data_IF_405474927596
#
_entry.id   IF_405474927596
#
_cell.length_a   1.000
_cell.length_b   1.000
_cell.length_c   1.000
_cell.angle_alpha   90.00
_cell.angle_beta   90.00
_cell.angle_gamma   90.00
#
_symmetry.space_group_name_H-M   'P 1'
#
loop_
_entity.id
_entity.type
_entity.pdbx_description
1 polymer ?
#
# COMPACT_ATOMS: atom_id res chain seq x y z
N UNK A 1 -0.44 23.57 -16.96
CA UNK A 1 -0.05 21.96 -17.19
C UNK A 1 -0.58 21.31 -15.66
N UNK A 2 -0.49 19.95 -16.06
CA UNK A 2 -1.44 18.68 -15.27
C UNK A 2 -0.69 18.60 -13.88
N UNK A 3 -0.78 18.16 -12.47
CA UNK A 3 -0.32 17.60 -11.37
C UNK A 3 0.53 15.99 -11.67
N UNK A 4 0.52 15.42 -12.73
CA UNK A 4 0.66 14.33 -13.04
C UNK A 4 2.04 14.59 -13.61
N UNK A 5 2.00 15.71 -14.53
CA UNK A 5 3.07 16.31 -15.40
C UNK A 5 4.14 16.73 -14.44
N UNK A 6 3.60 17.56 -13.66
CA UNK A 6 4.36 18.10 -12.21
C UNK A 6 5.50 17.07 -11.86
N UNK A 7 4.01 16.28 -11.11
CA UNK A 7 5.10 15.34 -10.58
C UNK A 7 6.28 14.39 -11.56
N UNK A 8 6.06 13.74 -12.65
CA UNK A 8 7.25 13.09 -13.41
C UNK A 8 8.05 14.47 -13.74
N UNK A 9 8.24 15.75 -13.71
CA UNK A 9 9.33 17.05 -14.04
C UNK A 9 9.65 16.51 -12.73
N UNK A 10 9.28 16.51 -11.20
CA UNK A 10 9.94 16.56 -10.57
C UNK A 10 10.96 14.90 -10.51
N UNK A 11 10.56 13.98 -10.52
CA UNK A 11 10.95 12.75 -10.42
C UNK A 11 11.56 12.36 -11.52
N UNK A 12 12.06 13.18 -12.68
CA UNK A 12 13.21 13.70 -13.67
C UNK A 12 14.40 14.43 -13.41
N UNK A 13 13.87 15.34 -11.80
CA UNK A 13 14.97 16.14 -11.44
C UNK A 13 15.93 15.22 -9.96
N UNK A 14 14.96 14.44 -9.78
CA UNK A 14 15.74 13.53 -8.87
C UNK A 14 16.07 12.10 -9.37
N UNK A 15 16.12 12.40 -10.19
CA UNK A 15 16.87 11.22 -11.46
C UNK A 15 15.97 9.68 -11.08
N UNK A 16 14.28 9.20 -10.92
CA UNK A 16 13.53 8.19 -10.70
C UNK A 16 13.11 7.88 -11.93
N UNK A 17 12.78 8.74 -12.71
CA UNK A 17 12.72 8.21 -14.24
C UNK A 17 13.62 7.41 -14.86
N UNK A 18 13.06 6.57 -15.56
CA UNK A 18 13.30 5.50 -16.69
C UNK A 18 13.88 6.40 -17.97
N UNK A 19 14.91 5.64 -19.01
CA UNK A 19 15.25 6.56 -19.61
C UNK A 19 14.70 6.78 -20.88
N UNK A 20 13.61 6.15 -21.03
CA UNK A 20 12.48 6.40 -22.05
C UNK A 20 11.15 7.59 -21.60
N UNK A 21 10.57 7.07 -20.74
CA UNK A 21 9.73 8.50 -19.86
C UNK A 21 10.78 9.34 -20.18
N UNK A 22 11.99 9.94 -19.80
CA UNK A 22 12.86 11.06 -19.59
C UNK A 22 13.04 11.62 -21.26
N UNK A 23 13.11 11.15 -21.75
CA UNK A 23 13.51 11.10 -23.50
C UNK A 23 11.74 12.16 -23.83
N UNK A 24 10.76 10.85 -23.42
CA UNK A 24 9.38 11.60 -23.69
C UNK A 24 9.14 12.73 -22.90
N UNK A 25 9.57 12.75 -21.63
CA UNK A 25 9.05 14.16 -20.85
C UNK A 25 10.20 15.02 -21.28
N UNK A 26 11.42 15.12 -22.06
CA UNK A 26 12.09 16.17 -22.82
C UNK A 26 11.85 16.64 -23.61
N UNK A 27 11.12 15.85 -24.75
CA UNK A 27 10.21 16.25 -25.67
C UNK A 27 9.41 16.97 -25.24
N UNK A 28 8.15 16.60 -24.05
CA UNK A 28 7.49 17.87 -23.53
C UNK A 28 7.70 18.88 -23.15
N UNK A 29 8.91 19.11 -22.34
CA UNK A 29 9.47 20.14 -22.06
C UNK A 29 9.93 21.40 -23.16
N UNK A 30 10.86 20.68 -24.20
CA UNK A 30 10.39 21.58 -25.90
C UNK A 30 9.51 22.17 -26.01
N UNK A 31 8.32 21.43 -26.24
CA UNK A 31 6.94 21.98 -26.38
C UNK A 31 6.30 22.86 -25.89
N UNK A 32 6.45 22.29 -23.96
CA UNK A 32 5.44 22.95 -23.31
C UNK A 32 6.45 24.45 -22.50
N UNK A 33 6.32 25.75 -22.58
CA UNK A 33 7.62 26.44 -22.07
C UNK A 33 7.29 26.31 -20.68
N UNK A 34 5.78 26.28 -19.79
CA UNK A 34 5.49 26.55 -18.42
C UNK A 34 6.22 25.05 -17.79
N UNK A 35 6.35 23.93 -18.43
CA UNK A 35 6.90 22.56 -18.25
C UNK A 35 8.59 22.70 -17.99
N UNK A 36 8.94 23.16 -19.61
CA UNK A 36 10.35 23.74 -19.77
C UNK A 36 11.02 24.55 -18.17
N UNK A 37 10.33 25.72 -17.80
CA UNK A 37 10.48 26.60 -16.68
C UNK A 37 10.45 25.82 -15.20
N UNK A 38 9.27 25.08 -15.27
CA UNK A 38 9.32 24.00 -13.89
C UNK A 38 10.26 23.32 -13.74
N UNK A 39 10.78 22.51 -15.10
CA UNK A 39 11.83 21.84 -15.21
C UNK A 39 13.48 22.36 -14.60
N UNK A 40 13.58 23.70 -15.03
CA UNK A 40 14.47 24.79 -15.07
C UNK A 40 15.17 24.89 -13.22
N UNK A 41 13.22 25.38 -12.93
CA UNK A 41 13.37 25.97 -11.64
C UNK A 41 13.59 24.85 -10.57
N UNK A 42 13.14 23.52 -10.74
CA UNK A 42 13.13 22.51 -9.98
C UNK A 42 14.86 22.19 -9.74
N UNK A 43 15.36 22.39 -10.56
CA UNK A 43 16.86 21.99 -11.25
C UNK A 43 18.00 22.72 -10.12
N UNK A 44 17.47 24.43 -10.78
CA UNK A 44 18.27 24.75 -9.65
C UNK A 44 17.73 25.55 -7.99
N UNK A 45 16.79 24.67 -7.65
CA UNK A 45 16.52 24.52 -6.25
C UNK A 45 17.38 23.22 -5.59
N UNK A 46 17.04 22.04 -6.99
CA UNK A 46 17.57 20.53 -6.65
C UNK A 46 19.88 21.07 -5.98
N UNK A 47 19.78 22.50 -7.45
CA UNK A 47 21.30 22.67 -6.83
C UNK A 47 21.80 23.20 -5.86
N UNK A 48 20.46 24.34 -5.69
CA UNK A 48 20.95 25.20 -4.39
C UNK A 48 20.97 24.60 -3.10
N UNK A 49 19.63 23.80 -2.82
CA UNK A 49 19.96 23.08 -1.51
C UNK A 49 21.09 22.01 -1.30
N UNK A 50 21.45 21.50 -2.75
CA UNK A 50 22.67 20.21 -2.13
C UNK A 50 24.10 21.48 -2.42
N UNK A 51 24.17 22.28 -2.38
CA UNK A 51 25.33 23.23 -2.63
C UNK A 51 25.16 24.08 -0.77
N UNK A 52 24.27 24.15 -0.56
CA UNK A 52 24.10 24.62 0.92
C UNK A 52 23.59 23.93 1.91
N UNK A 53 23.73 22.50 1.62
CA UNK A 53 23.41 21.38 2.63
C UNK A 53 24.44 21.87 3.72
N UNK A 54 24.16 21.62 5.19
CA UNK A 54 25.11 21.47 6.09
C UNK A 54 26.02 20.49 6.32
N UNK A 55 27.35 20.31 6.00
CA UNK A 55 27.92 19.46 6.23
C UNK A 55 28.08 18.80 7.97
N UNK A 56 26.74 17.65 8.14
CA UNK A 56 26.73 16.62 9.73
C UNK A 56 28.01 16.50 9.49
N UNK A 57 28.72 16.05 10.30
CA UNK A 57 29.78 15.31 11.22
C UNK A 57 29.32 14.46 12.15
N UNK A 58 29.37 13.16 12.39
CA UNK A 58 29.12 12.00 12.91
C UNK A 58 30.40 12.39 14.43
N UNK A 59 30.00 12.58 15.17
CA UNK A 59 31.46 12.70 16.30
C UNK A 59 32.15 11.39 16.55
N UNK A 60 31.28 10.44 16.43
CA UNK A 60 31.25 9.13 16.54
C UNK A 60 32.13 8.30 15.47
N UNK A 61 33.44 7.60 15.99
CA UNK A 61 34.09 6.71 14.45
C UNK A 61 32.74 5.99 14.21
N UNK A 62 32.93 5.73 12.83
CA UNK A 62 32.29 4.96 11.74
C UNK A 62 32.14 3.34 12.78
N UNK A 63 33.20 2.63 13.48
CA UNK A 63 33.30 1.68 13.95
C UNK A 63 32.28 1.74 15.30
N UNK A 64 32.02 2.62 16.35
CA UNK A 64 31.36 3.35 17.01
C UNK A 64 29.77 2.66 16.86
N UNK A 65 29.36 3.88 15.94
CA UNK A 65 28.14 3.70 15.59
C UNK A 65 27.69 2.37 14.75
N UNK A 66 28.38 2.15 14.21
CA UNK A 66 27.86 0.21 13.70
C UNK A 66 28.01 -0.90 15.10
N UNK A 67 29.55 -0.64 15.73
CA UNK A 67 28.94 -1.14 16.82
C UNK A 67 27.81 -1.34 17.20
N UNK A 68 26.89 0.03 17.85
CA UNK A 68 25.72 0.18 18.66
C UNK A 68 24.97 -0.57 17.64
N UNK A 69 24.69 -0.79 16.06
CA UNK A 69 23.60 -1.05 15.35
C UNK A 69 23.91 -2.55 15.72
N UNK A 70 24.49 -3.02 15.43
CA UNK A 70 24.88 -4.69 15.75
C UNK A 70 24.77 -4.74 17.05
N UNK A 71 24.59 -4.45 18.12
CA UNK A 71 24.68 -4.51 19.59
C UNK A 71 22.79 -4.60 19.68
N UNK A 72 22.29 -4.01 18.81
CA UNK A 72 20.81 -3.38 19.25
C UNK A 72 19.85 -4.60 18.14
N UNK A 73 20.96 -5.01 16.85
CA UNK A 73 20.25 -6.16 16.07
C UNK A 73 20.32 -7.20 16.81
N UNK A 74 21.61 -7.53 17.61
CA UNK A 74 21.65 -9.14 18.33
C UNK A 74 21.17 -8.94 19.98
N UNK A 75 20.64 -7.65 20.28
CA UNK A 75 19.71 -7.86 21.48
C UNK A 75 17.99 -7.73 20.75
N UNK A 76 17.77 -7.81 20.07
CA UNK A 76 16.58 -8.05 19.29
C UNK A 76 16.35 -9.36 18.83
N UNK A 77 17.42 -9.99 17.99
CA UNK A 77 17.24 -11.38 17.94
C UNK A 77 17.77 -12.38 19.04
N UNK A 78 18.07 -12.06 20.56
CA UNK A 78 18.00 -12.56 21.71
C UNK A 78 16.63 -12.69 22.19
N UNK A 79 15.94 -11.35 22.25
CA UNK A 79 14.85 -11.41 23.11
C UNK A 79 13.48 -11.98 21.75
N UNK A 80 13.48 -11.93 20.44
CA UNK A 80 12.90 -13.25 19.64
C UNK A 80 13.04 -13.93 19.96
N UNK A 81 14.41 -14.53 19.83
CA UNK A 81 14.45 -16.64 20.83
C UNK A 81 13.97 -16.78 22.04
N UNK A 82 13.70 -15.63 23.10
CA UNK A 82 13.28 -15.69 24.69
C UNK A 82 11.89 -15.94 24.68
N UNK A 83 11.22 -15.56 23.35
CA UNK A 83 9.99 -15.76 23.75
C UNK A 83 9.24 -17.19 23.93
N UNK A 84 8.73 -17.42 25.16
CA UNK A 84 8.38 -18.18 25.09
C UNK A 84 7.06 -18.69 24.09
N UNK A 85 7.35 -20.07 23.11
CA UNK A 85 5.79 -20.07 22.61
C UNK A 85 4.34 -20.02 22.88
N UNK A 86 3.78 -19.57 22.44
CA UNK A 86 2.75 -18.73 22.91
C UNK A 86 1.82 -20.72 23.50
N UNK A 87 0.89 -20.63 24.62
CA UNK A 87 0.79 -21.84 25.35
C UNK A 87 -0.31 -21.64 24.37
N UNK A 88 -0.79 -22.60 23.24
CA UNK A 88 -2.09 -22.76 22.75
C UNK A 88 -2.76 -23.79 23.62
N UNK A 89 -3.77 -23.15 23.79
CA UNK A 89 -4.97 -23.62 24.70
C UNK A 89 -5.52 -25.03 24.06
N UNK A 90 -5.48 -26.26 25.25
CA UNK A 90 -6.06 -27.45 24.10
C UNK A 90 -7.46 -26.77 23.45
N UNK A 91 -8.25 -25.78 24.12
CA UNK A 91 -9.17 -25.85 23.44
C UNK A 91 -8.96 -24.99 21.66
N UNK A 92 -7.98 -24.68 21.66
CA UNK A 92 -7.84 -24.39 19.94
C UNK A 92 -6.80 -25.30 19.12
N UNK A 93 -6.61 -26.24 19.71
CA UNK A 93 -6.47 -27.57 18.91
C UNK A 93 -7.66 -28.25 18.21
N UNK A 94 -8.46 -27.99 19.39
CA UNK A 94 -10.07 -29.16 19.19
C UNK A 94 -10.72 -27.84 18.16
N UNK A 95 -11.05 -26.96 17.98
CA UNK A 95 -11.08 -25.73 17.26
C UNK A 95 -10.86 -26.18 15.79
N UNK A 96 -9.59 -26.53 15.57
CA UNK A 96 -8.74 -26.65 14.31
C UNK A 96 -9.22 -28.09 13.71
N UNK A 97 -10.01 -28.24 14.19
CA UNK A 97 -10.58 -30.19 13.80
C UNK A 97 -11.90 -29.70 13.48
N UNK A 98 -12.52 -28.57 14.43
CA UNK A 98 -13.98 -28.25 14.08
C UNK A 98 -14.55 -27.69 12.99
N UNK A 99 -13.44 -26.46 12.27
CA UNK A 99 -13.34 -25.52 11.53
C UNK A 99 -13.80 -26.31 10.09
N UNK A 100 -12.74 -27.33 9.66
CA UNK A 100 -13.28 -27.97 8.16
C UNK A 100 -14.52 -29.40 8.31
N UNK A 101 -14.80 -29.02 9.37
CA UNK A 101 -16.48 -30.03 9.78
C UNK A 101 -17.40 -29.19 9.43
N UNK A 102 -17.14 -28.09 9.89
CA UNK A 102 -18.41 -27.03 9.95
C UNK A 102 -18.69 -26.58 8.45
N UNK A 103 -17.08 -26.02 8.39
CA UNK A 103 -17.66 -25.90 6.45
C UNK A 103 -18.29 -26.94 5.66
N UNK A 104 -17.91 -27.71 5.96
CA UNK A 104 -18.52 -28.84 5.13
C UNK A 104 -20.01 -29.38 5.33
N UNK A 105 -20.47 -29.12 6.86
CA UNK A 105 -21.58 -28.62 7.28
C UNK A 105 -22.76 -27.46 6.39
N UNK A 106 -21.73 -26.55 6.01
CA UNK A 106 -22.56 -25.43 6.26
C UNK A 106 -23.30 -25.35 4.74
N UNK A 107 -21.86 -26.21 3.40
CA UNK A 107 -21.87 -26.05 2.41
C UNK A 107 -23.02 -27.25 1.95
N UNK A 108 -23.26 -28.70 2.96
CA UNK A 108 -24.08 -29.63 2.50
C UNK A 108 -25.97 -28.80 2.92
N UNK A 109 -25.50 -27.89 4.36
CA UNK A 109 -26.61 -27.22 4.07
C UNK A 109 -27.24 -26.04 3.17
N UNK A 110 -26.11 -25.34 2.88
CA UNK A 110 -26.94 -24.94 1.56
C UNK A 110 -27.25 -25.43 0.53
N UNK A 111 -26.44 -26.18 -0.09
CA UNK A 111 -27.21 -27.34 -1.15
C UNK A 111 -28.54 -28.07 -0.51
N UNK A 112 -29.04 -28.42 0.22
CA UNK A 112 -30.16 -29.13 0.31
C UNK A 112 -31.07 -28.10 0.76
N UNK A 113 -30.84 -26.68 1.14
CA UNK A 113 -31.62 -25.40 1.10
C UNK A 113 -31.80 -25.12 0.02
N UNK A 114 -30.96 -24.86 -1.18
CA UNK A 114 -31.39 -24.20 -2.34
C UNK A 114 -32.17 -25.36 -2.75
N UNK A 115 -32.29 -27.00 -2.83
CA UNK A 115 -33.02 -27.70 -3.23
C UNK A 115 -34.56 -28.08 -3.00
N UNK A 116 -34.90 -27.08 -1.84
CA UNK A 116 -36.39 -26.81 -1.34
C UNK A 116 -36.84 -25.26 -2.00
N UNK A 117 -36.40 -24.69 -2.17
CA UNK A 117 -36.85 -23.21 -2.72
C UNK A 117 -36.84 -23.71 -4.00
N UNK A 118 -38.52 -23.67 -4.42
CA UNK A 118 -38.92 -23.19 -5.68
C UNK A 118 -38.32 -21.77 -6.43
N UNK A 119 -37.82 -21.71 -7.58
CA UNK A 119 -37.00 -20.64 -8.34
C UNK A 119 -38.30 -19.88 -8.58
N UNK A 120 -38.32 -18.30 -7.70
CA UNK A 120 -39.14 -17.52 -8.07
C UNK A 120 -38.06 -16.38 -7.92
N UNK A 121 -37.78 -15.83 -9.10
CA UNK A 121 -36.34 -14.96 -9.08
C UNK A 121 -36.64 -13.73 -8.44
N UNK A 122 -36.24 -13.55 -7.36
CA UNK A 122 -35.40 -12.18 -6.44
C UNK A 122 -34.36 -11.78 -6.27
N UNK A 123 -33.91 -11.55 -7.13
CA UNK A 123 -32.33 -10.76 -7.07
C UNK A 123 -32.51 -9.99 -5.22
N UNK A 124 -31.78 -10.20 -4.90
CA UNK A 124 -31.25 -9.36 -3.62
C UNK A 124 -30.55 -8.59 -3.93
N UNK A 125 -30.20 -7.54 -4.42
CA UNK A 125 -29.40 -6.56 -4.85
C UNK A 125 -29.62 -5.87 -3.22
N UNK A 126 -29.23 -5.44 -2.17
CA UNK A 126 -28.94 -4.26 -0.96
C UNK A 126 -28.35 -3.12 -1.56
N UNK A 127 -29.15 -2.46 -3.01
CA UNK A 127 -27.88 -1.29 -3.30
C UNK A 127 -29.34 -0.56 -2.31
N UNK A 128 -28.87 0.46 -1.23
CA UNK A 128 -29.22 1.50 -0.48
C UNK A 128 -29.21 2.82 -1.76
N UNK A 129 -30.16 3.28 -1.75
CA UNK A 129 -29.57 4.55 -3.05
C UNK A 129 -29.51 5.94 -1.63
N UNK A 130 -27.88 6.21 -2.32
CA UNK A 130 -27.63 7.56 -1.96
C UNK A 130 -28.63 8.30 -2.80
N UNK A 131 -28.91 9.36 -2.64
CA UNK A 131 -29.54 10.16 -3.41
C UNK A 131 -28.43 11.31 -2.98
N UNK A 132 -27.83 12.18 -4.11
CA UNK A 132 -26.93 13.03 -4.42
C UNK A 132 -25.68 12.36 -4.98
N UNK A 133 -26.32 12.86 -6.41
CA UNK A 133 -25.43 13.25 -7.60
C UNK A 133 -23.96 12.60 -7.76
N UNK A 134 -23.71 11.19 -7.55
CA UNK A 134 -22.20 11.49 -8.02
C UNK A 134 -22.50 9.29 -7.83
N UNK A 135 -22.53 8.42 -8.83
CA UNK A 135 -21.77 7.21 -8.91
C UNK A 135 -21.01 6.85 -8.25
N UNK A 136 -21.36 6.27 -7.12
CA UNK A 136 -19.72 5.82 -6.31
C UNK A 136 -20.54 4.46 -5.97
N UNK A 137 -19.94 3.44 -6.40
CA UNK A 137 -20.05 2.06 -5.44
C UNK A 137 -19.26 1.89 -4.41
N UNK A 138 -19.22 1.67 -3.68
CA UNK A 138 -18.26 1.45 -1.85
C UNK A 138 -18.36 -0.08 -1.80
N UNK A 139 -17.39 -0.88 -1.87
CA UNK A 139 -17.16 -1.97 -1.84
C UNK A 139 -16.34 -2.32 0.08
N UNK A 140 -16.78 -2.70 0.49
CA UNK A 140 -15.81 -3.00 2.01
C UNK A 140 -16.02 -4.31 2.44
N UNK A 141 -14.40 -4.93 2.21
CA UNK A 141 -14.29 -5.93 2.80
C UNK A 141 -13.84 -5.98 4.41
N UNK A 142 -14.36 -6.48 5.56
CA UNK A 142 -14.00 -6.57 6.98
C UNK A 142 -12.67 -7.67 7.04
N UNK A 143 -12.90 -8.74 5.88
CA UNK A 143 -12.07 -9.95 6.28
C UNK A 143 -9.97 -9.31 5.79
N UNK A 144 -10.19 -8.26 4.64
CA UNK A 144 -9.02 -7.70 4.43
C UNK A 144 -8.93 -6.50 5.34
N UNK A 145 -9.86 -5.62 5.66
CA UNK A 145 -9.99 -4.26 6.47
C UNK A 145 -9.73 -3.21 4.89
N UNK A 146 -10.39 -3.88 4.27
CA UNK A 146 -9.99 -2.39 2.91
C UNK A 146 -11.45 -2.12 2.54
N UNK A 147 -11.46 -0.98 2.09
CA UNK A 147 -12.25 -0.62 1.73
C UNK A 147 -11.96 0.35 0.06
N UNK A 148 -12.75 0.26 -0.15
CA UNK A 148 -12.23 0.43 -2.43
C UNK A 148 -13.82 1.60 -2.76
N UNK A 149 -13.55 2.77 -3.21
CA UNK A 149 -14.49 3.37 -3.50
C UNK A 149 -14.31 3.17 -5.22
N UNK A 150 -15.16 3.09 -6.29
CA UNK A 150 -15.41 3.09 -7.41
C UNK A 150 -15.92 3.94 -7.99
N UNK A 151 -15.19 5.36 -8.37
CA UNK A 151 -16.15 6.83 -9.05
C UNK A 151 -16.15 6.18 -10.15
N UNK A 152 -17.25 6.50 -11.16
CA UNK A 152 -17.36 6.94 -12.44
C UNK A 152 -17.63 8.19 -12.79
#
# INVERSE_FOLDING_TARGET
MKTETCLEIQASVDGELDAKREAELEALCRQDPEAGALREALRNLHSAVRENEPEYRVADSREFYWGQIQRRITQAERAEKSMPAPKLSPFSSMFRWLAPVAGLAAVTLVFTLRDRVPSDGTIIASAGPVPGDQSAVIYRSDADGVTVHWIN
#
